data_IF_047531849455
#
_entry.id   IF_047531849455
#
_cell.length_a   1.000
_cell.length_b   1.000
_cell.length_c   1.000
_cell.angle_alpha   90.00
_cell.angle_beta   90.00
_cell.angle_gamma   90.00
#
_symmetry.space_group_name_H-M   'P 1'
#
loop_
_entity.id
_entity.type
_entity.pdbx_description
1 polymer ?
#
# COMPACT_ATOMS: atom_id res chain seq x y z
N UNK A 1 10.53 -4.34 -2.69
CA UNK A 1 10.46 -4.60 -4.36
C UNK A 1 9.88 -5.99 -4.90
N UNK A 2 8.76 -6.25 -6.29
CA UNK A 2 8.28 -7.16 -6.61
C UNK A 2 8.94 -8.31 -7.05
N UNK A 3 8.19 -9.47 -6.63
CA UNK A 3 9.19 -10.84 -6.39
C UNK A 3 9.34 -11.10 -7.70
N UNK A 4 9.18 -10.44 -8.77
CA UNK A 4 9.85 -11.22 -9.99
C UNK A 4 11.02 -10.22 -10.30
N UNK A 5 10.74 -9.07 -9.70
CA UNK A 5 12.41 -8.54 -9.91
C UNK A 5 13.24 -8.59 -8.70
N UNK A 6 13.24 -9.56 -7.72
CA UNK A 6 13.40 -10.01 -6.67
C UNK A 6 14.24 -11.21 -7.41
N UNK A 7 13.55 -12.11 -8.38
CA UNK A 7 14.25 -13.07 -8.68
C UNK A 7 15.06 -12.58 -9.96
N UNK A 8 14.99 -11.67 -10.47
CA UNK A 8 15.85 -10.60 -11.69
C UNK A 8 15.74 -11.26 -13.05
N UNK A 9 14.03 -11.01 -12.73
CA UNK A 9 13.03 -11.13 -14.13
C UNK A 9 13.06 -9.74 -14.62
N UNK A 10 12.81 -9.66 -16.39
CA UNK A 10 12.20 -8.30 -16.47
C UNK A 10 11.13 -7.84 -15.78
N UNK A 11 11.67 -6.15 -15.64
CA UNK A 11 11.11 -5.05 -15.17
C UNK A 11 10.04 -4.87 -15.78
N UNK A 12 8.67 -4.79 -15.61
CA UNK A 12 7.31 -4.60 -16.23
C UNK A 12 6.35 -3.37 -15.38
N UNK A 13 5.63 -3.02 -15.97
CA UNK A 13 4.61 -1.68 -15.30
C UNK A 13 3.73 -2.86 -14.00
N UNK A 14 3.78 -3.78 -14.36
CA UNK A 14 3.15 -4.51 -13.42
C UNK A 14 4.03 -4.77 -12.03
N UNK A 15 4.85 -4.70 -11.77
CA UNK A 15 6.17 -4.29 -11.06
C UNK A 15 6.08 -3.46 -10.41
N UNK A 16 5.78 -1.83 -10.82
CA UNK A 16 5.54 -0.77 -10.39
C UNK A 16 3.81 -1.21 -9.47
N UNK A 17 2.73 -1.60 -10.20
CA UNK A 17 1.92 -1.56 -9.28
C UNK A 17 1.85 -2.20 -7.92
N UNK A 18 2.84 -3.08 -8.35
CA UNK A 18 3.36 -4.16 -6.69
C UNK A 18 3.85 -3.29 -5.72
N UNK A 19 5.01 -2.31 -6.35
CA UNK A 19 5.54 -1.30 -5.46
C UNK A 19 4.51 0.10 -5.00
N UNK A 20 3.95 0.40 -5.67
CA UNK A 20 2.12 1.14 -5.28
C UNK A 20 1.56 0.78 -4.43
N UNK A 21 1.47 -0.91 -3.90
CA UNK A 21 0.90 -1.71 -3.05
C UNK A 21 1.21 -1.45 -1.56
N UNK A 22 3.12 -1.51 -1.61
CA UNK A 22 4.01 -0.79 -0.70
C UNK A 22 3.77 0.34 -0.07
N UNK A 23 3.56 1.33 -0.87
CA UNK A 23 3.04 2.72 -0.37
C UNK A 23 1.75 3.07 0.14
N UNK A 24 1.00 2.36 -0.39
CA UNK A 24 -0.59 2.15 -0.33
C UNK A 24 -0.77 1.60 1.03
N UNK A 25 -0.04 0.15 1.63
CA UNK A 25 0.03 -0.45 3.04
C UNK A 25 0.97 0.60 4.25
N UNK A 26 1.84 1.43 3.44
CA UNK A 26 2.81 2.57 4.48
C UNK A 26 2.18 3.51 4.90
N UNK A 27 1.10 4.34 3.96
CA UNK A 27 -0.01 5.24 4.05
C UNK A 27 -1.11 4.55 5.57
N UNK A 28 -1.50 2.90 6.02
CA UNK A 28 -1.98 2.87 6.93
C UNK A 28 -1.97 2.94 8.66
N UNK A 29 -0.40 3.06 8.16
CA UNK A 29 0.39 3.48 9.58
C UNK A 29 1.45 4.49 9.41
N UNK A 30 2.18 5.05 8.54
CA UNK A 30 2.91 5.96 8.50
C UNK A 30 4.14 5.36 8.63
N UNK A 31 4.23 4.29 8.59
CA UNK A 31 5.92 3.12 8.81
C UNK A 31 6.36 2.12 7.56
N UNK A 32 7.60 2.27 6.80
CA UNK A 32 7.74 1.24 5.72
C UNK A 32 7.10 -0.23 6.17
N UNK A 33 7.06 -0.79 5.30
CA UNK A 33 7.16 -2.35 5.58
C UNK A 33 7.83 -2.98 5.88
N UNK A 34 7.87 -3.98 6.66
CA UNK A 34 8.87 -4.91 6.80
C UNK A 34 9.82 -4.48 8.05
N UNK A 35 9.67 -2.71 8.70
CA UNK A 35 10.47 -2.24 9.04
C UNK A 35 11.34 -2.95 10.78
N UNK A 36 10.32 -3.88 10.96
CA UNK A 36 11.07 -4.84 12.26
C UNK A 36 12.20 -5.55 11.47
N UNK A 37 12.35 -5.89 10.72
CA UNK A 37 13.84 -7.07 10.03
C UNK A 37 14.53 -6.56 9.42
N UNK A 38 15.73 -7.61 9.37
CA UNK A 38 16.75 -7.08 7.92
C UNK A 38 15.87 -6.82 6.75
N UNK A 39 16.37 -5.96 5.76
CA UNK A 39 15.72 -6.24 4.10
C UNK A 39 17.05 -6.79 3.46
N UNK A 40 17.22 -8.46 4.08
CA UNK A 40 18.35 -9.01 3.19
C UNK A 40 17.72 -10.03 2.58
N UNK A 41 18.44 -11.22 2.23
CA UNK A 41 18.31 -12.02 1.25
C UNK A 41 17.17 -13.19 1.47
N UNK A 42 16.62 -13.52 2.80
CA UNK A 42 16.18 -14.33 3.38
C UNK A 42 14.51 -13.22 3.51
N UNK A 43 14.73 -12.09 4.01
CA UNK A 43 13.37 -11.48 3.64
C UNK A 43 12.80 -11.09 2.31
N UNK A 44 14.15 -11.14 1.24
CA UNK A 44 13.84 -11.24 -0.02
C UNK A 44 12.68 -12.43 -0.57
N UNK A 45 13.97 -13.69 -0.16
CA UNK A 45 13.26 -15.17 -0.25
C UNK A 45 11.93 -15.19 -0.15
N UNK A 46 11.29 -14.60 1.04
CA UNK A 46 10.02 -15.00 1.68
C UNK A 46 9.09 -14.08 1.34
N UNK A 47 9.46 -13.14 0.88
CA UNK A 47 8.50 -12.40 0.08
C UNK A 47 8.27 -13.24 -1.71
N UNK A 48 9.12 -13.85 -2.39
CA UNK A 48 9.29 -14.10 -3.18
C UNK A 48 8.14 -15.76 -3.15
N UNK A 49 8.01 -16.19 -1.70
CA UNK A 49 7.28 -17.36 -1.55
C UNK A 49 5.36 -16.92 -0.77
N UNK A 50 5.55 -15.87 -1.14
CA UNK A 50 4.29 -15.13 -0.67
C UNK A 50 4.19 -14.11 0.49
N UNK A 51 5.02 -14.17 1.17
CA UNK A 51 5.03 -13.09 2.70
C UNK A 51 4.75 -12.05 2.32
N UNK A 52 3.40 -11.24 2.66
CA UNK A 52 3.12 -10.02 2.84
C UNK A 52 3.19 -8.75 3.88
N UNK A 53 3.22 -7.69 4.14
CA UNK A 53 3.28 -7.20 5.41
C UNK A 53 1.79 -7.35 6.00
N UNK A 54 1.59 -7.38 7.52
CA UNK A 54 0.45 -7.50 8.37
C UNK A 54 -0.81 -6.56 7.69
N UNK A 55 -1.91 -7.11 7.52
CA UNK A 55 -3.11 -5.68 7.43
C UNK A 55 -3.53 -5.51 8.99
N UNK A 56 -3.17 -3.98 8.78
CA UNK A 56 -3.68 -3.17 10.04
C UNK A 56 -5.07 -3.24 9.92
N UNK A 57 -5.20 -3.37 11.50
CA UNK A 57 -7.32 -3.13 12.16
C UNK A 57 -7.20 -1.69 11.77
N UNK A 58 -9.04 -2.15 11.20
CA UNK A 58 -9.49 -0.63 11.11
C UNK A 58 -9.25 0.26 9.74
N UNK A 59 -8.35 -1.14 8.64
CA UNK A 59 -8.23 -0.34 7.07
C UNK A 59 -9.33 -0.28 6.76
N UNK A 60 -10.02 0.31 5.82
CA UNK A 60 -11.05 0.02 4.82
C UNK A 60 -11.39 -1.05 3.87
N UNK A 61 -11.84 -2.23 4.29
CA UNK A 61 -11.85 -3.16 3.31
C UNK A 61 -11.48 -3.00 1.83
N UNK A 62 -12.37 -2.13 1.22
CA UNK A 62 -12.34 -1.86 -0.05
C UNK A 62 -10.60 -1.21 -0.66
N UNK A 63 -10.36 -1.03 0.76
CA UNK A 63 -8.50 -0.80 0.07
C UNK A 63 -7.75 -1.80 0.59
N UNK A 64 -7.98 -2.25 1.50
CA UNK A 64 -7.53 -3.79 2.10
C UNK A 64 -6.84 -5.15 0.59
N UNK A 65 -8.53 -5.14 -0.38
CA UNK A 65 -9.06 -5.65 -0.89
C UNK A 65 -8.16 -5.22 -2.82
N UNK A 66 -8.33 -3.84 -2.78
CA UNK A 66 -7.52 -2.77 -4.01
C UNK A 66 -5.65 -3.19 -3.54
N UNK A 67 -5.34 -3.02 -2.56
CA UNK A 67 -3.87 -3.11 -2.16
C UNK A 67 -3.44 -4.99 -2.43
N UNK A 68 -4.75 -5.26 -1.81
CA UNK A 68 -4.13 -7.30 -2.23
C UNK A 68 -4.04 -7.49 -3.66
N UNK A 69 -4.91 -6.84 -4.85
CA UNK A 69 -4.24 -7.41 -5.82
C UNK A 69 -3.09 -6.47 -6.51
N UNK A 70 -2.89 -5.07 -6.17
CA UNK A 70 -1.85 -4.60 -6.54
C UNK A 70 -0.57 -5.75 -6.11
N UNK A 71 -0.63 -6.25 -5.17
CA UNK A 71 0.59 -7.17 -4.70
C UNK A 71 0.24 -8.60 -4.77
N UNK A 72 -0.46 -8.96 -5.53
CA UNK A 72 -0.91 -10.52 -6.19
C UNK A 72 0.84 -11.02 -6.68
N UNK A 73 1.06 -12.09 -6.02
CA UNK A 73 2.27 -12.85 -7.11
C UNK A 73 1.72 -12.79 -8.34
N UNK A 74 1.10 -13.73 -8.95
CA UNK A 74 0.83 -13.42 -10.73
C UNK A 74 1.12 -11.99 -10.84
N UNK A 75 1.80 -11.13 -11.49
CA UNK A 75 1.63 -9.97 -12.13
C UNK A 75 0.36 -9.90 -13.19
N UNK A 76 -0.35 -10.71 -13.73
CA UNK A 76 -1.18 -10.30 -14.72
C UNK A 76 -2.63 -10.33 -13.72
N UNK A 77 -2.55 -10.80 -12.82
CA UNK A 77 -3.46 -10.21 -11.67
C UNK A 77 -3.83 -8.99 -11.34
N UNK A 78 -2.82 -8.26 -11.22
CA UNK A 78 -3.14 -7.30 -10.78
C UNK A 78 -3.22 -5.88 -12.06
N UNK A 79 -4.20 -4.67 -11.27
CA UNK A 79 -4.51 -4.02 -12.23
C UNK A 79 -3.57 -3.53 -12.87
N UNK A 80 -4.17 -2.24 -14.00
CA UNK A 80 -3.52 -0.99 -14.83
C UNK A 80 -3.38 -0.24 -13.79
N UNK A 81 -2.64 0.94 -14.55
CA UNK A 81 -2.44 2.44 -13.71
C UNK A 81 -3.61 3.02 -13.81
N UNK A 82 -4.34 3.00 -14.96
CA UNK A 82 -5.66 3.50 -15.12
C UNK A 82 -6.52 3.34 -14.41
N UNK A 83 -6.60 1.82 -14.48
CA UNK A 83 -7.93 1.37 -12.85
C UNK A 83 -7.87 1.58 -11.71
N UNK A 84 -6.17 1.84 -11.80
CA UNK A 84 -6.12 2.24 -10.00
C UNK A 84 -6.50 4.18 -10.26
N UNK A 85 -5.76 4.33 -11.31
CA UNK A 85 -6.41 6.03 -11.25
C UNK A 85 -8.03 6.05 -11.13
N UNK A 86 -8.49 5.27 -11.69
CA UNK A 86 -9.84 5.58 -11.86
C UNK A 86 -11.10 4.95 -10.90
N UNK A 87 -10.48 4.07 -9.82
CA UNK A 87 -10.76 3.78 -8.81
C UNK A 87 -10.44 4.71 -7.73
N UNK A 88 -8.95 5.33 -7.34
CA UNK A 88 -9.08 6.19 -6.56
C UNK A 88 -9.34 7.57 -6.75
N UNK A 89 -9.72 7.83 -7.99
CA UNK A 89 -10.54 9.36 -8.12
C UNK A 89 -11.97 9.41 -7.60
N UNK A 90 -12.66 8.26 -8.02
CA UNK A 90 -14.10 7.82 -7.74
C UNK A 90 -14.23 7.40 -6.10
N UNK A 91 -13.57 7.13 -5.38
CA UNK A 91 -13.08 7.28 -4.00
C UNK A 91 -12.80 8.28 -3.28
N UNK A 92 -11.99 9.53 -3.86
CA UNK A 92 -11.91 10.72 -3.10
C UNK A 92 -12.98 12.08 -3.84
N UNK A 93 -13.15 11.17 -4.93
CA UNK A 93 -14.71 12.07 -5.48
C UNK A 93 -15.83 11.99 -4.66
N UNK A 94 -16.16 10.71 -4.26
CA UNK A 94 -17.27 10.38 -2.81
C UNK A 94 -16.78 10.81 -1.93
N UNK A 95 -15.86 10.40 -1.44
CA UNK A 95 -15.41 10.63 -0.01
C UNK A 95 -15.69 12.45 -0.03
N UNK A 96 -15.25 13.58 -0.52
CA UNK A 96 -15.02 14.84 -0.89
C UNK A 96 -16.53 15.47 -0.68
N UNK A 97 -17.47 14.39 -1.58
CA UNK A 97 -18.90 15.10 -1.75
C UNK A 97 -19.43 14.86 -0.49
N UNK A 98 -19.26 13.53 0.56
CA UNK A 98 -19.73 13.41 1.44
C UNK A 98 -19.37 14.43 2.48
N UNK A 99 -17.91 14.64 2.59
CA UNK A 99 -17.47 15.86 3.58
C UNK A 99 -18.11 16.98 3.10
N UNK A 100 -18.62 17.37 1.46
CA UNK A 100 -19.08 18.68 1.56
C UNK A 100 -20.37 19.02 1.86
N UNK A 101 -21.51 17.51 2.24
CA UNK A 101 -22.59 17.78 1.81
C UNK A 101 -22.94 17.98 3.68
N UNK A 102 -21.93 16.84 4.33
CA UNK A 102 -22.40 16.85 5.70
C UNK A 102 -21.46 17.86 6.52
N UNK A 103 -21.14 19.03 6.03
CA UNK A 103 -20.46 19.82 7.07
C UNK A 103 -21.48 20.42 7.99
N UNK A 104 -22.33 20.84 7.84
CA UNK A 104 -23.43 21.27 8.65
C UNK A 104 -23.92 20.31 9.52
N UNK A 105 -23.35 18.91 9.90
CA UNK A 105 -24.19 18.09 10.64
C UNK A 105 -25.15 17.26 10.64
N UNK A 106 -25.72 17.58 9.14
CA UNK A 106 -27.60 17.02 8.54
C UNK A 106 -26.63 15.54 7.94
N UNK A 107 -26.70 14.60 8.09
CA UNK A 107 -26.20 13.45 7.86
C UNK A 107 -27.21 12.97 6.89
N UNK A 108 -27.28 13.88 5.46
CA UNK A 108 -27.94 13.24 4.11
C UNK A 108 -26.78 11.98 3.40
N UNK A 109 -27.16 10.84 3.54
CA UNK A 109 -26.45 9.79 3.19
C UNK A 109 -27.15 9.81 1.47
N UNK A 110 -27.00 10.95 0.79
CA UNK A 110 -27.23 10.83 -0.73
C UNK A 110 -26.32 11.43 -1.08
N UNK A 111 -25.00 11.17 -1.41
CA UNK A 111 -24.01 11.11 -2.61
C UNK A 111 -24.61 10.73 -4.23
N UNK A 112 -25.27 11.54 -4.79
CA UNK A 112 -26.03 11.70 -6.14
C UNK A 112 -24.70 11.32 -7.21
N UNK A 113 -24.97 10.21 -8.34
CA UNK A 113 -24.40 10.12 -9.55
C UNK A 113 -22.96 9.44 -9.27
N UNK A 114 -23.05 8.37 -7.78
CA UNK A 114 -22.31 7.27 -7.90
C UNK A 114 -22.30 6.29 -8.08
N UNK A 115 -21.63 5.05 -8.64
CA UNK A 115 -22.15 3.90 -8.90
C UNK A 115 -22.47 3.27 -7.12
N UNK A 116 -23.58 2.57 -7.28
CA UNK A 116 -23.47 1.79 -5.87
C UNK A 116 -22.72 0.89 -5.27
N UNK A 117 -21.37 0.53 -5.84
CA UNK A 117 -20.32 0.22 -5.29
C UNK A 117 -19.72 0.61 -4.70
N UNK A 118 -19.22 2.08 -5.39
CA UNK A 118 -18.10 3.18 -4.87
C UNK A 118 -18.97 3.65 -3.52
N UNK A 119 -20.48 4.31 -3.68
CA UNK A 119 -21.12 4.32 -2.78
C UNK A 119 -20.57 3.52 -1.09
N UNK A 120 -20.61 2.15 -1.29
CA UNK A 120 -20.19 1.60 -0.21
C UNK A 120 -18.78 1.73 -0.06
N UNK A 121 -17.87 1.59 -0.87
CA UNK A 121 -16.84 1.61 -0.71
C UNK A 121 -16.06 3.17 0.04
N UNK A 122 -16.55 4.09 -0.29
CA UNK A 122 -16.30 5.65 0.01
C UNK A 122 -16.75 5.22 1.78
N UNK A 123 -18.05 4.59 1.97
CA UNK A 123 -18.41 4.71 3.48
C UNK A 123 -17.56 3.68 4.68
N UNK A 124 -16.95 2.88 4.06
CA UNK A 124 -15.65 2.31 4.68
C UNK A 124 -14.34 2.83 5.38
N UNK A 125 -14.56 4.06 4.03
CA UNK A 125 -13.43 5.30 4.94
C UNK A 125 -14.21 6.14 5.65
N UNK A 126 -15.23 6.10 5.44
CA UNK A 126 -16.22 7.34 6.32
C UNK A 126 -16.18 7.22 8.70
N UNK A 127 -16.09 4.78 7.99
CA UNK A 127 -16.43 4.63 9.02
C UNK A 127 -15.11 4.23 9.82
N UNK A 128 -14.12 4.00 8.89
CA UNK A 128 -12.66 3.77 9.86
C UNK A 128 -12.67 5.64 10.38
N UNK A 129 -12.55 6.47 9.43
CA UNK A 129 -12.11 8.02 10.24
C UNK A 129 -12.81 7.96 11.40
N UNK A 130 -14.44 7.39 11.39
CA UNK A 130 -14.85 7.82 12.67
C UNK A 130 -14.31 7.15 14.50
N UNK A 131 -14.18 6.14 13.53
CA UNK A 131 -13.09 4.98 14.03
C UNK A 131 -11.88 5.55 14.90
N UNK A 132 -11.31 5.88 14.46
CA UNK A 132 -9.94 6.49 14.52
C UNK A 132 -10.12 7.49 15.28
N UNK A 133 -10.63 8.39 15.30
CA UNK A 133 -11.38 9.42 16.22
C UNK A 133 -11.65 9.23 17.60
N UNK A 134 -12.17 8.12 17.53
CA UNK A 134 -12.80 7.28 18.73
C UNK A 134 -11.63 6.50 20.00
N UNK A 135 -10.71 6.14 19.01
CA UNK A 135 -9.00 5.42 19.71
C UNK A 135 -8.35 6.24 19.96
N UNK A 136 -8.38 7.37 19.50
CA UNK A 136 -6.76 8.36 20.21
C UNK A 136 -7.06 8.20 22.03
N UNK A 137 -6.10 7.74 22.26
CA UNK A 137 -5.36 7.30 23.62
C UNK A 137 -4.48 5.79 23.32
N UNK A 138 -2.84 6.26 23.13
CA UNK A 138 -2.39 5.45 23.66
C UNK A 138 -1.20 4.89 21.92
N UNK A 139 -0.49 6.58 21.81
CA UNK A 139 0.68 5.90 20.54
C UNK A 139 1.36 5.35 21.37
N UNK A 140 1.91 4.00 20.68
CA UNK A 140 3.42 2.94 21.02
C UNK A 140 4.85 3.57 20.91
N UNK A 141 5.67 3.72 21.13
CA UNK A 141 6.98 4.08 20.37
C UNK A 141 7.39 2.99 19.55
N UNK A 142 7.18 3.25 18.07
CA UNK A 142 7.81 2.75 16.84
C UNK A 142 9.30 2.29 17.17
N UNK A 143 9.99 1.21 16.79
CA UNK A 143 10.80 0.44 16.98
C UNK A 143 11.06 0.18 15.62
N UNK A 144 12.13 0.87 15.09
CA UNK A 144 13.13 0.59 13.62
C UNK A 144 13.81 -0.45 13.62
N UNK A 145 14.10 -1.50 12.63
CA UNK A 145 15.62 -2.46 12.61
C UNK A 145 16.51 -1.72 11.98
N UNK A 146 17.98 -1.70 12.59
CA UNK A 146 19.07 -0.94 11.70
C UNK A 146 19.23 -1.82 10.14
N UNK A 147 19.07 -2.12 10.24
CA UNK A 147 18.89 -3.50 8.67
C UNK A 147 18.26 -2.86 8.07
N UNK A 148 17.09 -2.13 8.08
CA UNK A 148 16.07 -2.15 7.11
C UNK A 148 16.42 -0.96 5.92
N UNK A 149 16.65 -0.87 4.86
CA UNK A 149 16.73 0.21 4.83
C UNK A 149 15.57 0.80 3.40
N UNK A 150 15.64 2.38 4.21
CA UNK A 150 14.69 3.27 3.35
C UNK A 150 15.20 4.40 2.38
N UNK A 151 15.21 3.72 0.98
CA UNK A 151 15.80 5.12 0.27
C UNK A 151 15.06 6.14 -0.12
N UNK A 152 14.83 6.99 0.78
CA UNK A 152 14.50 8.69 0.42
C UNK A 152 15.98 9.53 0.36
N UNK A 153 17.36 8.31 -0.12
CA UNK A 153 18.58 8.94 -0.88
C UNK A 153 18.18 9.54 -2.42
N UNK A 154 19.10 10.71 -2.77
CA UNK A 154 18.84 10.92 -3.86
C UNK A 154 19.22 9.64 -5.00
N UNK A 155 18.76 9.78 -5.95
CA UNK A 155 18.98 8.36 -6.78
C UNK A 155 20.33 8.65 -7.26
N UNK A 156 21.14 9.81 -7.48
CA UNK A 156 22.76 9.65 -7.65
C UNK A 156 23.55 8.93 -7.18
N UNK A 157 23.37 8.58 -5.55
CA UNK A 157 24.06 8.00 -4.65
C UNK A 157 24.41 6.89 -4.75
N UNK A 158 23.16 5.85 -5.13
CA UNK A 158 22.39 4.11 -5.44
C UNK A 158 23.55 3.97 -6.58
N UNK A 159 23.71 4.28 -7.78
CA UNK A 159 24.81 3.97 -8.56
C UNK A 159 25.78 3.86 -8.12
N UNK A 160 26.15 4.21 -7.10
CA UNK A 160 27.56 3.88 -6.61
C UNK A 160 27.79 2.76 -5.29
N UNK A 161 26.46 2.78 -5.00
CA UNK A 161 26.50 1.48 -4.37
C UNK A 161 25.88 0.42 -5.10
N UNK A 162 25.30 0.42 -6.08
CA UNK A 162 24.74 -0.78 -6.86
C UNK A 162 25.74 -2.03 -6.95
N UNK A 163 27.33 -1.64 -7.03
CA UNK A 163 28.07 -2.36 -6.76
C UNK A 163 28.42 -3.67 -5.83
N UNK A 164 28.15 -3.35 -5.01
CA UNK A 164 28.80 -3.97 -3.88
C UNK A 164 28.05 -4.89 -2.82
N UNK A 165 26.83 -4.77 -2.19
CA UNK A 165 25.95 -5.38 -1.39
C UNK A 165 25.01 -6.09 -1.09
N UNK A 166 23.71 -5.89 -2.21
CA UNK A 166 22.60 -6.61 -2.22
C UNK A 166 22.24 -7.19 -3.52
N UNK A 167 22.85 -7.63 -4.20
CA UNK A 167 22.85 -8.13 -5.82
C UNK A 167 23.12 -9.83 -5.87
N UNK A 168 23.65 -10.60 -4.66
CA UNK A 168 24.49 -11.52 -5.07
C UNK A 168 23.83 -13.00 -4.81
N UNK A 169 22.63 -12.99 -3.80
CA UNK A 169 21.54 -13.65 -3.79
C UNK A 169 20.89 -13.90 -5.51
N UNK A 170 21.07 -15.17 -5.65
CA UNK A 170 20.09 -15.50 -7.01
C UNK A 170 19.15 -16.15 -6.39
N UNK A 171 17.84 -15.99 -6.41
CA UNK A 171 17.04 -16.20 -6.04
C UNK A 171 16.07 -17.33 -7.11
N UNK A 172 16.55 -18.60 -7.21
CA UNK A 172 15.93 -19.71 -8.09
C UNK A 172 14.82 -19.90 -7.45
N UNK A 173 14.18 -20.68 -8.68
CA UNK A 173 12.50 -21.44 -8.34
C UNK A 173 12.25 -22.37 -7.63
#
# INVERSE_FOLDING_TARGET
MAPEILRKKPYTPASDIYSFSMIMWEFTLGIPPFNHEAHDCHLSLSICKGRRPEIIKNTPKCYIDLMKKCWDSDPSNRPTIIMLENILSEWIRGISEYYRINRDGNYLFLVLGINNQFKYDMLEFVEADKTLMQEQANTSIIQYHLQAYYTSRKLTEILVQEETQGLDCIIED
#
